data_IF_631928860323
#
_entry.id   IF_631928860323
#
_cell.length_a   1.000
_cell.length_b   1.000
_cell.length_c   1.000
_cell.angle_alpha   90.00
_cell.angle_beta   90.00
_cell.angle_gamma   90.00
#
_symmetry.space_group_name_H-M   'P 1'
#
loop_
_entity.id
_entity.type
_entity.pdbx_description
1 polymer ?
#
# COMPACT_ATOMS: atom_id res chain seq x y z
N UNK A 1 11.15 15.73 -5.48
CA UNK A 1 11.70 14.46 -5.06
C UNK A 1 11.43 13.76 -6.69
N UNK A 2 12.41 12.96 -7.40
CA UNK A 2 12.13 11.90 -8.09
C UNK A 2 11.53 10.85 -8.12
N UNK A 3 10.19 11.00 -8.93
CA UNK A 3 9.09 9.74 -9.30
C UNK A 3 9.66 8.68 -9.78
N UNK A 4 9.26 7.76 -9.37
CA UNK A 4 9.54 5.82 -10.08
C UNK A 4 8.04 5.56 -11.12
N UNK A 5 8.13 4.98 -11.85
CA UNK A 5 6.99 4.17 -12.39
C UNK A 5 7.66 2.95 -12.56
N UNK A 6 6.45 1.96 -12.12
CA UNK A 6 6.33 0.49 -11.74
C UNK A 6 5.38 -0.16 -13.52
N UNK A 7 5.93 -0.93 -13.93
CA UNK A 7 4.92 -1.37 -14.86
C UNK A 7 4.84 -3.08 -14.03
N UNK A 8 3.07 -3.46 -13.99
CA UNK A 8 3.34 -4.33 -13.00
C UNK A 8 2.10 -5.20 -13.82
N UNK A 9 2.10 -6.32 -13.72
CA UNK A 9 1.29 -6.94 -14.28
C UNK A 9 -0.15 -7.51 -13.27
N UNK A 10 -1.05 -7.66 -13.79
CA UNK A 10 -2.22 -7.35 -13.20
C UNK A 10 -1.97 -8.56 -11.65
N UNK A 11 -1.84 -9.54 -11.71
CA UNK A 11 -1.28 -10.70 -10.36
C UNK A 11 -0.07 -9.81 -9.63
N UNK A 12 0.63 -9.43 -10.13
CA UNK A 12 1.49 -8.54 -9.10
C UNK A 12 1.37 -7.10 -8.52
N UNK A 13 0.17 -6.49 -9.10
CA UNK A 13 -0.55 -5.34 -8.77
C UNK A 13 -1.44 -5.97 -7.27
N UNK A 14 -2.04 -6.97 -7.74
CA UNK A 14 -2.97 -7.96 -6.49
C UNK A 14 -1.48 -8.03 -5.34
N UNK A 15 -0.64 -8.99 -5.98
CA UNK A 15 0.06 -9.28 -4.76
C UNK A 15 0.14 -8.06 -4.37
N UNK A 16 0.60 -6.86 -4.17
CA UNK A 16 1.16 -5.69 -4.09
C UNK A 16 0.19 -5.01 -2.94
N UNK A 17 -0.93 -5.18 -3.38
CA UNK A 17 -1.82 -4.51 -3.03
C UNK A 17 -2.25 -5.62 -1.55
N UNK A 18 -2.25 -6.77 -1.66
CA UNK A 18 -2.33 -7.70 -0.51
C UNK A 18 -1.01 -7.42 0.54
N UNK A 19 0.38 -7.26 -0.08
CA UNK A 19 1.47 -6.73 1.03
C UNK A 19 1.21 -5.76 1.69
N UNK A 20 0.56 -4.62 1.24
CA UNK A 20 -0.10 -3.36 2.02
C UNK A 20 -0.45 -3.57 2.83
N UNK A 21 -1.84 -4.36 2.54
CA UNK A 21 -3.06 -4.74 3.21
C UNK A 21 -2.61 -5.20 4.81
N UNK A 22 -1.57 -6.09 4.53
CA UNK A 22 -0.92 -7.26 5.32
C UNK A 22 0.13 -6.20 6.36
N UNK A 23 0.66 -5.16 5.79
CA UNK A 23 1.63 -4.74 6.55
C UNK A 23 0.70 -3.43 7.70
N UNK A 24 -0.52 -2.95 6.95
CA UNK A 24 -1.54 -2.11 7.91
C UNK A 24 -1.70 -3.14 8.93
N UNK A 25 -2.23 -4.20 9.08
CA UNK A 25 -2.85 -4.74 9.94
C UNK A 25 -1.84 -5.63 11.08
N UNK A 26 -0.37 -5.99 10.31
CA UNK A 26 0.42 -6.82 11.58
C UNK A 26 1.67 -6.01 11.15
N UNK A 27 2.05 -5.30 10.49
CA UNK A 27 3.21 -5.14 10.34
C UNK A 27 3.46 -4.10 11.50
N UNK A 28 4.92 -3.03 10.98
CA UNK A 28 5.62 -2.32 12.20
C UNK A 28 6.26 -1.17 11.61
N UNK A 29 6.67 -0.13 11.61
CA UNK A 29 7.04 1.09 10.76
C UNK A 29 8.25 1.36 11.07
N UNK A 30 9.14 0.29 11.96
CA UNK A 30 10.58 -0.11 11.75
C UNK A 30 11.23 0.51 11.28
N UNK A 31 10.61 -0.33 10.14
CA UNK A 31 11.65 -0.29 8.51
C UNK A 31 11.45 0.79 7.29
N UNK A 32 9.92 0.54 7.85
CA UNK A 32 9.39 1.75 6.45
C UNK A 32 8.79 2.63 7.19
N UNK A 33 9.11 4.08 6.47
CA UNK A 33 8.44 5.30 7.07
C UNK A 33 7.00 5.68 6.77
N UNK A 34 6.62 5.59 7.90
CA UNK A 34 4.75 5.94 7.73
C UNK A 34 4.28 7.08 6.85
N UNK A 35 5.19 8.16 6.85
CA UNK A 35 4.75 9.27 5.49
C UNK A 35 4.63 8.00 4.47
N UNK A 36 5.53 7.57 4.09
CA UNK A 36 5.84 6.94 2.63
C UNK A 36 5.06 6.13 2.54
N UNK A 37 4.97 5.19 3.44
CA UNK A 37 3.86 4.45 3.81
C UNK A 37 1.76 4.97 3.02
N UNK A 38 1.48 5.92 3.66
CA UNK A 38 0.47 6.39 3.59
C UNK A 38 0.57 7.35 1.92
N UNK A 39 1.40 7.73 1.72
CA UNK A 39 1.89 8.30 0.38
C UNK A 39 1.49 7.47 -1.22
N UNK A 40 2.22 6.32 -0.69
CA UNK A 40 1.59 5.27 -1.56
C UNK A 40 0.49 4.48 -1.49
N UNK A 41 -0.07 4.43 -0.28
CA UNK A 41 -1.73 4.04 -0.44
C UNK A 41 -2.76 5.19 -0.94
N UNK A 42 -2.20 6.37 -0.67
CA UNK A 42 -2.90 7.65 -1.39
C UNK A 42 -2.89 7.39 -2.96
N UNK A 43 -1.55 6.67 -3.63
CA UNK A 43 -1.62 6.51 -4.61
C UNK A 43 -2.15 5.50 -4.98
N UNK A 44 -2.97 4.64 -4.69
CA UNK A 44 -3.76 3.31 -4.94
C UNK A 44 -4.90 3.41 -4.35
N UNK A 45 -6.32 3.96 -5.15
CA UNK A 45 -7.59 3.90 -4.73
C UNK A 45 -8.36 2.47 -4.34
N UNK A 46 -7.29 1.52 -4.86
CA UNK A 46 -8.15 0.25 -4.35
C UNK A 46 -7.91 -0.16 -3.17
N UNK A 47 -6.75 0.17 -2.51
CA UNK A 47 -6.18 -0.07 -1.65
C UNK A 47 -6.64 0.88 -0.40
N UNK A 48 -7.09 1.98 -0.78
CA UNK A 48 -7.84 2.77 0.27
C UNK A 48 -9.04 2.40 0.65
N UNK A 49 -10.01 1.60 -0.40
CA UNK A 49 -11.22 1.05 -0.33
C UNK A 49 -10.97 0.10 0.60
N UNK A 50 -10.08 -0.74 0.65
CA UNK A 50 -10.08 -1.73 1.49
C UNK A 50 -9.69 -1.37 2.90
N UNK A 51 -8.70 -0.62 3.18
CA UNK A 51 -8.03 -0.28 4.56
C UNK A 51 -9.44 0.50 5.44
N UNK A 52 -10.17 0.91 4.26
CA UNK A 52 -11.80 1.90 5.01
C UNK A 52 -12.23 0.87 5.44
N UNK A 53 -12.72 -0.34 4.64
CA UNK A 53 -13.42 -1.25 5.08
C UNK A 53 -13.16 -1.80 6.44
N UNK A 54 -11.94 -2.10 6.29
CA UNK A 54 -11.55 -2.80 7.77
C UNK A 54 -11.33 -1.76 9.03
N UNK A 55 -11.67 -0.63 8.83
CA UNK A 55 -11.58 0.58 10.15
C UNK A 55 -12.98 -0.12 10.58
N UNK A 56 -13.74 -0.38 10.14
CA UNK A 56 -15.20 -0.66 10.26
C UNK A 56 -15.56 -1.31 11.55
#
# INVERSE_FOLDING_TARGET
MPHHTINLSHDAFFCLEELIVDHYKFGNFDVIDEESFWELVDSMPSVQYRLREMDR
#
